data_IF_520060884845
#
_entry.id   IF_520060884845
#
_cell.length_a   1.000
_cell.length_b   1.000
_cell.length_c   1.000
_cell.angle_alpha   90.00
_cell.angle_beta   90.00
_cell.angle_gamma   90.00
#
_symmetry.space_group_name_H-M   'P 1'
#
loop_
_entity.id
_entity.type
_entity.pdbx_description
1 polymer ?
#
# COMPACT_ATOMS: atom_id res chain seq x y z
N UNK A 1 -5.69 10.60 7.97
CA UNK A 1 -6.58 9.91 8.05
C UNK A 1 -7.14 9.13 8.28
N UNK A 2 -8.00 8.41 9.28
CA UNK A 2 -8.18 7.22 9.75
C UNK A 2 -9.39 6.02 8.70
N UNK A 3 -9.82 6.93 7.74
CA UNK A 3 -10.63 6.55 6.64
C UNK A 3 -9.86 5.84 5.47
N UNK A 4 -8.82 6.27 4.90
CA UNK A 4 -7.83 6.30 3.83
C UNK A 4 -7.62 4.99 3.59
N UNK A 5 -8.10 4.33 2.26
CA UNK A 5 -7.38 2.98 2.00
C UNK A 5 -5.64 3.42 1.49
N UNK A 6 -5.22 2.30 1.83
CA UNK A 6 -3.70 2.11 1.19
C UNK A 6 -3.22 2.64 -0.09
N UNK A 7 -4.30 2.55 -1.03
CA UNK A 7 -3.92 3.11 -2.22
C UNK A 7 -3.64 5.23 -2.07
N UNK A 8 -4.10 5.40 -1.25
CA UNK A 8 -4.35 6.68 -0.81
C UNK A 8 -3.57 7.28 -0.07
N UNK A 9 -3.12 6.68 1.27
CA UNK A 9 -2.28 6.94 1.75
C UNK A 9 -0.72 6.57 1.35
N UNK A 10 -0.64 6.15 0.49
CA UNK A 10 1.02 5.34 -0.01
C UNK A 10 1.06 6.43 -0.85
N UNK A 11 0.00 7.07 -2.12
CA UNK A 11 0.28 7.80 -3.09
C UNK A 11 1.81 8.78 -3.44
N UNK A 12 1.91 9.74 -2.12
CA UNK A 12 2.85 10.68 -1.91
C UNK A 12 4.46 9.26 -2.44
N UNK A 13 4.27 8.67 -1.47
CA UNK A 13 5.58 7.79 -1.40
C UNK A 13 5.55 6.81 -2.67
N UNK A 14 4.86 6.02 -3.39
CA UNK A 14 4.54 5.54 -4.51
C UNK A 14 4.51 6.53 -6.25
N UNK A 15 4.48 7.77 -5.58
CA UNK A 15 4.69 9.18 -6.81
C UNK A 15 3.15 9.13 -7.42
N UNK A 16 2.37 7.86 -7.39
CA UNK A 16 1.25 8.73 -8.03
C UNK A 16 -0.03 6.84 -6.86
N UNK A 17 -1.75 7.38 -6.75
CA UNK A 17 -2.58 6.41 -6.05
C UNK A 17 -2.27 4.90 -7.50
N UNK A 18 -1.90 5.35 -8.85
CA UNK A 18 -1.59 4.24 -9.95
C UNK A 18 -0.97 3.14 -9.49
N UNK A 19 0.69 3.97 -8.74
CA UNK A 19 1.45 3.26 -8.58
C UNK A 19 1.61 2.40 -7.11
N UNK A 20 0.78 3.20 -6.50
CA UNK A 20 0.63 2.80 -5.38
C UNK A 20 0.04 1.21 -5.38
N UNK A 21 -1.24 1.28 -6.24
CA UNK A 21 -1.91 0.04 -6.15
C UNK A 21 -1.24 -0.82 -7.25
N UNK A 22 -0.58 -0.70 -7.99
CA UNK A 22 0.89 -1.61 -8.70
C UNK A 22 1.62 -2.59 -7.31
N UNK A 23 2.10 -1.34 -6.90
CA UNK A 23 3.03 -2.40 -5.92
C UNK A 23 2.32 -3.01 -4.51
N UNK A 24 1.22 -2.20 -4.40
CA UNK A 24 0.09 -3.33 -3.39
C UNK A 24 -0.57 -4.59 -3.77
N UNK A 25 -0.48 -4.72 -5.19
CA UNK A 25 -1.26 -6.04 -5.94
C UNK A 25 0.34 -7.10 -6.27
N UNK A 26 1.29 -6.37 -6.67
CA UNK A 26 2.50 -7.32 -6.81
C UNK A 26 3.26 -7.70 -5.25
N UNK A 27 2.71 -7.25 -4.28
CA UNK A 27 3.07 -7.58 -2.68
C UNK A 27 2.12 -8.34 -2.24
N UNK A 28 0.93 -8.23 -3.08
CA UNK A 28 0.01 -9.74 -2.43
C UNK A 28 -1.13 -9.16 -1.65
N UNK A 29 -0.94 -7.57 -1.30
CA UNK A 29 -1.88 -6.75 -0.49
C UNK A 29 -2.85 -6.23 -1.32
N UNK A 30 -4.31 -6.29 -0.49
CA UNK A 30 -5.13 -5.22 -1.50
C UNK A 30 -5.32 -4.17 -1.29
N UNK A 31 -5.39 -3.02 -2.51
CA UNK A 31 -5.65 -1.60 -2.26
C UNK A 31 -6.55 -1.42 -1.70
N UNK A 32 -7.36 -1.64 -1.13
CA UNK A 32 -8.49 -1.50 -0.25
C UNK A 32 -8.09 -1.32 1.17
N UNK A 33 -7.41 -2.11 1.69
CA UNK A 33 -6.89 -2.50 2.96
C UNK A 33 -6.89 -1.23 3.43
N UNK A 34 -6.79 -1.03 5.06
CA UNK A 34 -6.51 -0.18 5.72
C UNK A 34 -5.22 -0.68 6.20
N UNK A 35 -4.21 0.50 6.46
CA UNK A 35 -2.81 0.77 7.44
C UNK A 35 -3.39 -0.37 8.73
N UNK A 36 -4.13 -0.21 9.64
CA UNK A 36 -4.49 -1.16 10.75
C UNK A 36 -4.21 -2.25 10.05
N UNK A 37 -5.20 -2.94 9.50
CA UNK A 37 -4.87 -4.46 9.20
C UNK A 37 -3.59 -5.34 8.82
N UNK A 38 -2.51 -4.75 8.49
CA UNK A 38 -1.00 -4.85 7.84
C UNK A 38 -0.21 -5.17 8.96
N UNK A 39 0.84 -6.35 8.91
CA UNK A 39 1.94 -6.67 9.54
C UNK A 39 3.06 -6.11 9.35
N UNK A 40 4.07 -5.94 10.27
CA UNK A 40 5.38 -5.37 9.25
C UNK A 40 5.84 -6.24 8.58
N UNK A 41 5.99 -7.47 8.12
CA UNK A 41 5.97 -8.44 6.83
C UNK A 41 5.37 -7.54 6.21
N UNK A 42 4.30 -7.19 5.56
CA UNK A 42 3.20 -6.85 4.49
C UNK A 42 4.09 -5.02 4.29
N UNK A 43 4.68 -4.58 5.14
CA UNK A 43 5.29 -3.36 4.59
C UNK A 43 6.59 -3.88 4.05
N UNK A 44 7.49 -4.46 4.62
CA UNK A 44 8.45 -5.29 4.17
C UNK A 44 8.33 -5.80 2.63
N UNK A 45 7.29 -6.48 2.30
CA UNK A 45 7.22 -7.19 1.23
C UNK A 45 6.47 -5.99 0.07
N UNK A 46 5.97 -5.15 0.71
CA UNK A 46 5.55 -3.68 -0.25
C UNK A 46 7.26 -3.31 -0.59
N UNK A 47 7.97 -2.98 0.34
CA UNK A 47 8.93 -1.88 0.35
C UNK A 47 10.14 -3.08 -0.68
N UNK A 48 9.79 -4.02 -0.90
CA UNK A 48 11.06 -5.07 -1.48
C UNK A 48 10.23 -4.84 -3.12
N UNK A 49 9.14 -4.40 -3.89
CA UNK A 49 8.51 -3.91 -4.78
C UNK A 49 8.84 -2.88 -5.83
N UNK A 50 9.19 -1.77 -4.60
CA UNK A 50 9.28 -0.14 -4.76
C UNK A 50 11.05 -0.20 -5.53
#
# INVERSE_FOLDING_TARGET
>A
QRRKTLRQALADWAGSPAEAERLLVEAGISPQARGEDLIIEDFVRLASKK
#
